data_IF_424690368943
#
_entry.id   IF_424690368943
#
_cell.length_a   1.000
_cell.length_b   1.000
_cell.length_c   1.000
_cell.angle_alpha   90.00
_cell.angle_beta   90.00
_cell.angle_gamma   90.00
#
_symmetry.space_group_name_H-M   'P 1'
#
loop_
_entity.id
_entity.type
_entity.pdbx_description
1 polymer ?
#
# COMPACT_ATOMS: atom_id res chain seq x y z
N UNK A 1 -18.81 9.42 -23.06
CA UNK A 1 -18.51 9.83 -21.76
C UNK A 1 -16.22 9.23 -21.82
N UNK A 2 -15.83 10.32 -21.90
CA UNK A 2 -14.45 9.28 -21.29
C UNK A 2 -14.27 9.77 -20.33
N UNK A 3 -13.65 8.05 -19.52
CA UNK A 3 -13.67 8.19 -18.56
C UNK A 3 -11.68 8.67 -18.12
N UNK A 4 -11.60 9.55 -17.00
CA UNK A 4 -10.49 9.75 -17.00
C UNK A 4 -9.79 8.81 -16.11
N UNK A 5 -8.85 8.20 -16.69
CA UNK A 5 -7.83 7.46 -16.83
C UNK A 5 -7.28 7.80 -14.90
N UNK A 6 -7.19 7.00 -14.06
CA UNK A 6 -6.65 7.41 -12.31
C UNK A 6 -5.25 6.77 -12.81
N UNK A 7 -4.65 8.18 -12.99
CA UNK A 7 -3.26 8.30 -13.04
C UNK A 7 -2.27 7.50 -11.73
N UNK A 8 -2.61 7.74 -10.96
CA UNK A 8 -2.38 7.63 -9.65
C UNK A 8 -2.37 6.44 -8.44
N UNK A 9 -1.95 5.95 -8.26
CA UNK A 9 -2.72 4.24 -7.28
C UNK A 9 -1.67 4.69 -5.99
N UNK A 10 -3.03 5.36 -5.04
CA UNK A 10 -3.31 5.64 -3.87
C UNK A 10 -3.78 4.68 -2.64
N UNK A 11 -3.57 4.99 -1.67
CA UNK A 11 -3.75 3.80 -0.58
C UNK A 11 -3.26 2.64 -0.01
N UNK A 12 -4.02 1.49 0.04
CA UNK A 12 -3.42 0.05 0.52
C UNK A 12 -2.56 -0.89 -0.60
N UNK A 13 -2.17 -0.07 -1.35
CA UNK A 13 -1.63 -0.78 -2.57
C UNK A 13 -0.63 -1.71 -2.32
N UNK A 14 0.00 -1.18 -1.50
CA UNK A 14 1.75 -2.38 -1.00
C UNK A 14 1.38 -2.88 0.37
N UNK A 15 1.65 -4.28 -0.08
CA UNK A 15 1.49 -5.23 1.62
C UNK A 15 2.88 -5.26 2.73
N UNK A 16 2.70 -5.77 3.63
CA UNK A 16 3.86 -6.15 4.32
C UNK A 16 4.47 -7.44 3.42
N UNK A 17 5.73 -6.78 3.55
CA UNK A 17 7.22 -7.98 2.66
C UNK A 17 6.85 -9.05 3.41
N UNK A 18 6.97 -9.52 4.27
CA UNK A 18 6.58 -10.78 4.63
C UNK A 18 5.32 -11.58 5.00
N UNK A 19 4.70 -10.79 5.28
CA UNK A 19 3.28 -11.27 5.21
C UNK A 19 1.83 -11.36 4.49
N UNK A 20 2.17 -10.05 3.40
CA UNK A 20 1.22 -9.90 2.39
C UNK A 20 0.10 -8.97 3.27
N UNK A 21 0.23 -8.75 4.14
CA UNK A 21 -1.09 -7.91 4.90
C UNK A 21 -0.98 -6.42 4.85
N UNK A 22 -1.81 -6.21 4.16
CA UNK A 22 -2.47 -4.47 3.89
C UNK A 22 -2.86 -3.44 4.86
N UNK A 23 -3.13 -4.20 5.92
CA UNK A 23 -3.72 -3.43 6.85
C UNK A 23 -2.33 -3.58 7.91
N UNK A 24 -2.54 -2.29 8.64
CA UNK A 24 -1.28 -1.82 9.76
C UNK A 24 0.25 -2.09 8.87
N UNK A 25 0.56 -1.95 8.23
CA UNK A 25 1.25 -1.22 7.71
C UNK A 25 2.58 -0.35 8.25
N UNK A 26 3.34 -0.72 9.25
CA UNK A 26 4.71 0.49 9.04
C UNK A 26 5.23 1.06 8.11
N UNK A 27 4.78 2.00 7.40
CA UNK A 27 5.61 3.07 6.27
C UNK A 27 6.82 3.87 7.00
N UNK A 28 7.19 3.80 8.42
CA UNK A 28 8.57 5.01 8.42
C UNK A 28 9.88 3.74 8.23
N UNK A 29 10.11 5.24 7.90
CA UNK A 29 11.37 5.42 6.93
C UNK A 29 11.77 4.03 5.91
N UNK A 30 10.77 4.12 5.39
CA UNK A 30 10.38 3.04 3.60
C UNK A 30 10.32 1.82 4.51
N UNK A 31 9.91 1.79 5.32
CA UNK A 31 9.49 0.18 5.86
C UNK A 31 8.52 -0.30 5.21
N UNK A 32 7.89 -1.48 4.82
CA UNK A 32 6.57 -1.75 4.01
C UNK A 32 6.64 -3.30 5.08
N UNK A 33 6.50 -3.26 6.67
CA UNK A 33 5.98 -4.42 7.58
C UNK A 33 4.79 -4.30 8.43
N UNK A 34 4.16 -5.60 8.74
CA UNK A 34 2.96 -5.53 9.43
C UNK A 34 3.52 -5.27 11.02
N UNK A 35 2.68 -4.70 11.63
CA UNK A 35 3.16 -4.47 13.39
C UNK A 35 3.18 -5.43 14.16
N UNK A 36 3.12 -6.92 13.36
CA UNK A 36 2.76 -8.15 14.15
C UNK A 36 4.38 -8.51 14.08
#
# INVERSE_FOLDING_TARGET
>A
MKIKERQRKYGRVDGCVRCGRKRGIIRKYGMHLCRQ
#
